data_IF_526681918953
#
_entry.id   IF_526681918953
#
_cell.length_a   1.000
_cell.length_b   1.000
_cell.length_c   1.000
_cell.angle_alpha   90.00
_cell.angle_beta   90.00
_cell.angle_gamma   90.00
#
_symmetry.space_group_name_H-M   'P 1'
#
loop_
_entity.id
_entity.type
_entity.pdbx_description
1 polymer ?
#
# COMPACT_ATOMS: atom_id res chain seq x y z
N UNK A 1 -31.03 -12.15 16.18
CA UNK A 1 -30.21 -11.79 15.37
C UNK A 1 -29.84 -12.81 14.33
N UNK A 2 -30.33 -11.95 12.92
CA UNK A 2 -29.67 -13.47 11.92
C UNK A 2 -28.04 -12.94 11.92
N UNK A 3 -27.41 -14.63 12.10
CA UNK A 3 -26.37 -14.46 11.80
C UNK A 3 -25.49 -13.97 10.29
N UNK A 4 -24.94 -13.06 10.44
CA UNK A 4 -24.16 -13.06 8.69
C UNK A 4 -23.24 -13.75 8.72
N UNK A 5 -23.44 -14.40 7.73
CA UNK A 5 -22.49 -15.35 6.90
C UNK A 5 -21.56 -14.89 6.48
N UNK A 6 -20.27 -14.74 7.36
CA UNK A 6 -18.75 -14.64 6.74
C UNK A 6 -18.52 -15.53 5.99
N UNK A 7 -18.27 -15.20 4.89
CA UNK A 7 -17.26 -15.91 3.75
C UNK A 7 -16.00 -15.62 3.53
N UNK A 8 -15.08 -16.72 3.32
CA UNK A 8 -13.32 -15.80 3.01
C UNK A 8 -13.18 -15.03 1.94
N UNK A 9 -14.46 -15.02 0.49
CA UNK A 9 -14.47 -13.85 -0.67
C UNK A 9 -14.71 -12.30 0.20
N UNK A 10 -15.53 -11.94 1.62
CA UNK A 10 -15.43 -10.53 1.83
C UNK A 10 -14.46 -10.34 2.34
N UNK A 11 -13.46 -11.03 2.40
CA UNK A 11 -12.31 -9.99 3.29
C UNK A 11 -11.59 -8.78 2.11
N UNK A 12 -11.81 -8.52 1.40
CA UNK A 12 -11.88 -7.44 0.43
C UNK A 12 -13.03 -6.75 0.18
N UNK A 13 -14.30 -6.54 0.39
CA UNK A 13 -15.01 -6.16 0.34
C UNK A 13 -15.35 -5.05 1.19
N UNK A 14 -15.68 -3.98 0.75
CA UNK A 14 -15.33 -3.11 1.74
C UNK A 14 -16.75 -2.44 2.62
N UNK A 15 -18.28 -2.99 1.76
CA UNK A 15 -19.48 -2.77 2.65
C UNK A 15 -19.15 -3.93 2.95
N UNK A 16 -18.52 -4.53 3.76
CA UNK A 16 -18.54 -5.84 4.94
C UNK A 16 -18.08 -5.51 6.08
N UNK A 17 -18.92 -5.46 7.39
CA UNK A 17 -18.97 -4.59 8.43
C UNK A 17 -18.12 -5.52 9.37
N UNK A 18 -18.27 -6.82 8.73
CA UNK A 18 -17.68 -8.23 10.12
C UNK A 18 -16.87 -8.98 8.56
N UNK A 19 -15.72 -9.39 8.75
CA UNK A 19 -14.69 -10.26 7.97
C UNK A 19 -13.48 -10.73 8.65
N UNK A 20 -13.60 -12.13 8.30
CA UNK A 20 -12.30 -13.02 8.88
C UNK A 20 -11.03 -12.72 7.67
N UNK A 21 -9.60 -12.35 8.42
CA UNK A 21 -8.96 -12.07 7.85
C UNK A 21 -7.42 -12.04 8.98
N UNK A 22 -6.27 -12.52 8.09
CA UNK A 22 -5.32 -12.89 8.97
C UNK A 22 -4.48 -11.66 8.70
N UNK A 23 -3.34 -11.00 9.44
CA UNK A 23 -2.41 -9.56 9.31
C UNK A 23 -1.98 -9.15 8.08
N UNK A 24 -1.53 -10.16 6.95
CA UNK A 24 -1.28 -9.81 5.62
C UNK A 24 -2.29 -9.89 4.85
N UNK A 25 -3.43 -10.56 5.28
CA UNK A 25 -4.70 -9.62 4.26
C UNK A 25 -5.24 -8.39 4.69
N UNK A 26 -5.08 -8.39 6.50
CA UNK A 26 -5.24 -6.79 6.42
C UNK A 26 -4.79 -5.77 6.33
N UNK A 27 -3.39 -5.77 5.46
CA UNK A 27 -2.30 -5.27 5.16
C UNK A 27 -2.91 -4.63 3.50
N UNK A 28 -3.61 -5.87 2.67
CA UNK A 28 -3.97 -5.20 1.26
C UNK A 28 -5.63 -4.73 1.77
N UNK A 29 -6.07 -4.71 2.50
CA UNK A 29 -7.83 -4.22 2.88
C UNK A 29 -7.65 -2.95 3.41
N UNK A 30 -6.17 -2.52 4.34
CA UNK A 30 -5.98 -1.30 4.79
C UNK A 30 -5.37 0.06 3.71
N UNK A 31 -4.56 -0.62 2.18
CA UNK A 31 -4.53 0.09 0.95
C UNK A 31 -5.42 0.18 0.20
N UNK A 32 -6.99 -0.81 0.18
CA UNK A 32 -8.20 -0.45 -0.41
C UNK A 32 -9.14 0.43 0.67
N UNK A 33 -9.14 0.64 1.65
CA UNK A 33 -9.77 1.19 2.65
C UNK A 33 -9.21 2.54 2.67
N UNK A 34 -7.90 3.06 2.59
CA UNK A 34 -6.89 4.37 2.33
C UNK A 34 -7.93 4.58 1.28
N UNK A 35 -7.79 4.38 -0.37
CA UNK A 35 -8.45 5.15 -1.31
C UNK A 35 -9.73 5.01 -1.39
N UNK A 36 -10.61 4.47 -0.08
CA UNK A 36 -11.60 4.07 -0.29
C UNK A 36 -12.65 5.99 0.73
N UNK A 37 -11.06 6.14 1.65
CA UNK A 37 -11.18 7.30 2.79
C UNK A 37 -11.02 8.07 1.89
N UNK A 38 -9.94 7.58 0.86
CA UNK A 38 -9.66 9.64 -0.25
C UNK A 38 -10.60 9.89 -1.05
N UNK A 39 -10.80 9.28 -1.45
CA UNK A 39 -12.45 9.16 -2.66
C UNK A 39 -13.79 9.86 -1.50
N UNK A 40 -13.75 9.32 -0.28
CA UNK A 40 -15.20 10.01 0.55
C UNK A 40 -15.06 11.36 0.75
N UNK A 41 -13.48 11.60 1.24
CA UNK A 41 -12.86 13.04 1.33
C UNK A 41 -12.85 13.64 -0.35
N UNK A 42 -13.05 13.56 -1.24
CA UNK A 42 -13.21 13.93 -2.47
C UNK A 42 -11.74 14.21 -3.06
N UNK A 43 -10.59 13.62 -2.49
CA UNK A 43 -9.32 13.29 -3.57
C UNK A 43 -8.92 12.15 -4.60
N UNK A 44 -8.85 12.58 -5.27
CA UNK A 44 -8.24 11.80 -6.39
C UNK A 44 -6.81 11.35 -6.35
N UNK A 45 -6.44 10.38 -5.28
CA UNK A 45 -5.27 9.42 -4.88
C UNK A 45 -4.99 7.96 -5.52
N UNK A 46 -3.57 7.81 -6.06
CA UNK A 46 -3.22 6.18 -6.19
C UNK A 46 -2.37 5.90 -5.07
N UNK A 47 -2.23 4.58 -5.03
CA UNK A 47 -1.32 4.06 -3.75
C UNK A 47 -0.47 3.53 -4.70
N UNK A 48 1.12 2.99 -3.76
CA UNK A 48 2.18 2.53 -4.00
C UNK A 48 2.17 1.55 -2.64
N UNK A 49 2.29 0.25 -3.44
CA UNK A 49 2.80 -0.58 -2.66
C UNK A 49 4.17 -1.35 -3.19
N UNK A 50 5.08 -0.99 -2.29
CA UNK A 50 6.86 -1.84 -2.42
C UNK A 50 7.41 -2.26 -1.54
N UNK A 51 8.39 -3.06 -2.33
CA UNK A 51 9.18 -3.82 -0.70
C UNK A 51 9.76 -4.72 -1.34
N UNK A 52 10.94 -5.37 -0.34
CA UNK A 52 11.89 -6.53 -0.84
C UNK A 52 11.36 -7.79 0.06
N UNK A 53 10.53 -9.01 -0.80
CA UNK A 53 10.09 -10.41 0.02
C UNK A 53 11.33 -10.94 0.87
N UNK A 54 11.02 -11.51 2.01
CA UNK A 54 11.34 -12.32 2.89
C UNK A 54 10.78 -12.82 4.13
N UNK A 55 10.95 -13.59 4.99
CA UNK A 55 10.80 -13.65 5.72
C UNK A 55 11.76 -12.72 7.33
N UNK A 56 9.65 -12.09 7.74
CA UNK A 56 8.73 -12.19 8.06
C UNK A 56 7.87 -12.12 7.13
N UNK A 57 8.02 -10.94 6.21
CA UNK A 57 7.02 -10.46 5.27
C UNK A 57 7.06 -11.18 4.40
N UNK A 58 7.25 -12.23 3.71
CA UNK A 58 6.99 -13.00 2.22
C UNK A 58 5.83 -13.55 1.97
N UNK A 59 4.64 -13.08 3.30
CA UNK A 59 3.48 -13.17 2.86
C UNK A 59 2.72 -12.09 1.82
N UNK A 60 3.57 -11.01 2.78
CA UNK A 60 2.68 -9.70 2.04
C UNK A 60 2.90 -10.00 0.69
N UNK A 61 4.02 -9.70 -0.10
CA UNK A 61 4.49 -9.94 -1.58
C UNK A 61 2.98 -10.66 -1.88
N UNK A 62 2.47 -12.13 -1.06
CA UNK A 62 1.70 -12.83 -1.36
C UNK A 62 0.59 -12.70 -1.91
N UNK A 63 -0.09 -11.88 -1.02
CA UNK A 63 -1.53 -11.45 -0.44
C UNK A 63 -1.67 -10.75 -1.69
N UNK A 64 -0.47 -9.05 -1.60
CA UNK A 64 -0.44 -8.25 -2.27
C UNK A 64 -0.95 -8.47 -4.21
N UNK A 65 0.05 -9.66 -4.81
CA UNK A 65 -0.45 -10.35 -5.89
C UNK A 65 -1.36 -11.03 -6.15
N UNK A 66 -1.95 -11.45 -5.41
CA UNK A 66 -3.15 -12.30 -5.10
C UNK A 66 -4.70 -11.46 -5.48
N UNK A 67 -4.39 -10.06 -4.37
CA UNK A 67 -5.32 -8.84 -5.00
C UNK A 67 -5.33 -7.87 -6.00
N UNK A 68 -4.27 -8.36 -6.69
CA UNK A 68 -3.92 -7.25 -7.52
C UNK A 68 -5.22 -7.09 -8.51
N UNK A 69 -6.29 -7.67 -8.90
CA UNK A 69 -7.84 -7.18 -9.23
C UNK A 69 -8.37 -5.72 -8.31
N UNK A 70 -8.36 -6.60 -7.18
CA UNK A 70 -8.90 -5.30 -6.27
C UNK A 70 -8.06 -4.31 -5.71
N UNK A 71 -7.10 -4.41 -6.27
CA UNK A 71 -5.61 -2.86 -5.71
C UNK A 71 -5.97 -2.40 -7.19
N UNK A 72 -5.69 -2.83 -8.48
CA UNK A 72 -5.76 -2.22 -10.03
C UNK A 72 -7.22 -1.12 -9.91
N UNK A 73 -8.12 -2.57 -9.48
CA UNK A 73 -9.88 -1.36 -9.56
C UNK A 73 -9.39 -0.12 -8.58
N UNK A 74 -8.80 -0.07 -7.31
CA UNK A 74 -8.64 1.02 -6.52
C UNK A 74 -7.41 2.25 -6.85
N UNK A 75 -6.71 1.85 -8.14
CA UNK A 75 -5.80 2.75 -8.74
C UNK A 75 -4.89 2.48 -7.51
N UNK A 76 -4.41 0.86 -6.67
CA UNK A 76 -3.29 0.75 -6.00
C UNK A 76 -2.26 0.00 -6.44
N UNK A 77 -1.05 0.23 -7.26
CA UNK A 77 0.22 -0.72 -7.87
C UNK A 77 0.95 -1.39 -6.86
N UNK A 78 0.93 -2.79 -6.75
CA UNK A 78 1.71 -3.31 -6.46
C UNK A 78 3.07 -3.34 -7.01
N UNK A 79 4.23 -3.56 -6.53
CA UNK A 79 5.53 -3.39 -7.36
C UNK A 79 6.95 -3.97 -6.44
N UNK A 80 6.89 -5.17 -6.52
CA UNK A 80 8.11 -5.90 -5.78
C UNK A 80 9.04 -4.88 -6.04
N UNK A 81 10.68 -4.82 -5.08
CA UNK A 81 11.46 -3.89 -5.28
C UNK A 81 12.69 -5.36 -5.80
N UNK A 82 13.53 -4.69 -6.33
CA UNK A 82 15.18 -5.90 -6.36
C UNK A 82 15.65 -5.71 -5.00
N UNK A 83 15.42 -4.94 -4.11
CA UNK A 83 15.43 -4.63 -2.72
C UNK A 83 14.66 -4.09 -1.98
N UNK A 84 15.14 -3.67 -0.26
CA UNK A 84 14.41 -2.77 0.27
C UNK A 84 14.55 -0.98 -0.01
N UNK A 85 16.37 -1.08 -0.19
CA UNK A 85 16.32 0.65 -0.36
C UNK A 85 16.01 1.00 -1.71
N UNK A 86 16.20 0.34 -3.14
CA UNK A 86 15.02 0.62 -4.27
C UNK A 86 13.62 0.70 -4.05
N UNK A 87 13.15 -0.54 -3.12
CA UNK A 87 11.30 -0.30 -3.02
C UNK A 87 11.41 1.22 -2.33
N UNK A 88 12.30 1.58 -1.35
CA UNK A 88 12.00 2.98 -0.64
C UNK A 88 11.93 4.50 -1.27
N UNK A 89 12.96 4.21 -2.05
CA UNK A 89 13.40 4.87 -3.37
C UNK A 89 12.25 5.37 -3.91
N UNK A 90 11.92 4.04 -4.52
CA UNK A 90 10.99 4.31 -5.76
C UNK A 90 9.44 4.95 -5.30
N UNK A 91 8.92 4.61 -3.75
CA UNK A 91 8.10 4.74 -2.55
C UNK A 91 8.29 6.67 -2.76
N UNK A 92 9.44 6.90 -2.53
CA UNK A 92 9.57 8.16 -2.48
C UNK A 92 9.48 9.50 -3.68
N UNK A 93 10.12 8.54 -4.53
CA UNK A 93 9.79 9.01 -6.07
C UNK A 93 8.43 9.26 -6.11
N UNK A 94 7.60 8.38 -6.27
CA UNK A 94 5.92 8.04 -6.30
C UNK A 94 5.29 9.02 -5.75
N UNK A 95 5.80 9.47 -4.21
CA UNK A 95 5.00 10.90 -3.40
C UNK A 95 5.64 12.21 -3.47
N UNK A 96 6.43 12.32 -4.56
CA UNK A 96 7.10 13.78 -5.56
C UNK A 96 6.24 14.06 -6.45
N UNK A 97 5.79 12.98 -7.13
CA UNK A 97 5.40 13.10 -8.70
C UNK A 97 4.57 14.15 -9.16
N UNK A 98 3.45 14.83 -7.94
CA UNK A 98 2.81 15.71 -7.89
C UNK A 98 3.30 17.04 -7.11
N UNK A 99 4.19 17.18 -6.77
CA UNK A 99 4.69 18.27 -6.38
C UNK A 99 5.30 19.56 -7.73
N UNK A 100 4.94 19.45 -8.88
CA UNK A 100 4.57 20.40 -9.94
C UNK A 100 3.49 20.51 -10.54
N UNK A 101 2.48 19.88 -10.30
CA UNK A 101 0.86 20.23 -10.60
C UNK A 101 1.11 19.00 -12.31
N UNK A 102 2.08 18.56 -11.97
CA UNK A 102 2.30 17.52 -13.52
C UNK A 102 1.41 15.76 -13.48
N UNK A 103 1.22 15.69 -12.06
CA UNK A 103 0.77 14.02 -12.17
C UNK A 103 -0.33 14.03 -11.92
N UNK A 104 -0.76 12.86 -12.18
CA UNK A 104 -2.28 11.99 -12.82
C UNK A 104 -3.02 12.03 -11.83
N UNK A 105 -2.83 12.29 -10.16
CA UNK A 105 -2.96 11.90 -9.07
C UNK A 105 -3.07 12.96 -8.08
N UNK A 106 -3.85 13.64 -7.40
CA UNK A 106 -3.58 14.52 -6.33
C UNK A 106 -1.89 13.91 -5.35
N UNK A 107 -2.38 12.88 -5.01
CA UNK A 107 -0.89 12.58 -3.97
C UNK A 107 -0.88 11.30 -4.28
N UNK A 108 -0.02 10.66 -3.88
CA UNK A 108 0.13 8.93 -3.71
C UNK A 108 0.58 8.73 -2.22
N UNK A 109 -0.35 7.83 -1.69
CA UNK A 109 0.15 7.11 -0.30
C UNK A 109 0.73 5.80 -0.76
N UNK A 110 1.64 5.48 0.40
CA UNK A 110 2.68 4.93 0.36
C UNK A 110 2.44 3.64 1.41
N UNK A 111 2.73 1.88 1.05
CA UNK A 111 2.96 0.99 2.05
C UNK A 111 4.49 0.40 1.29
N UNK A 112 5.60 0.56 2.47
CA UNK A 112 6.46 -0.19 2.36
C UNK A 112 6.73 -1.05 3.20
N UNK A 113 7.53 -2.39 2.76
CA UNK A 113 7.83 -3.33 3.87
C UNK A 113 9.11 -3.89 3.54
N UNK A 114 9.61 -4.28 4.61
CA UNK A 114 11.15 -4.20 4.92
C UNK A 114 11.62 -5.56 5.80
N UNK A 115 12.83 -5.73 5.85
CA UNK A 115 13.18 -6.75 7.28
C UNK A 115 14.26 -5.95 7.64
N UNK A 116 15.38 -6.75 9.06
CA UNK A 116 16.08 -5.75 10.01
C UNK A 116 16.97 -4.96 9.44
N UNK A 117 18.34 -5.90 8.30
CA UNK A 117 18.95 -5.58 7.46
C UNK A 117 19.08 -4.50 6.40
N UNK A 118 17.50 -4.72 5.72
CA UNK A 118 17.16 -3.96 4.59
C UNK A 118 16.54 -3.16 5.22
N UNK A 119 15.84 -2.69 6.22
CA UNK A 119 15.05 -1.52 7.19
C UNK A 119 16.66 -0.47 7.49
N UNK A 120 17.83 -1.27 7.91
CA UNK A 120 19.34 -0.42 8.67
C UNK A 120 19.92 0.07 7.45
N UNK A 121 19.89 -0.27 6.02
CA UNK A 121 20.48 0.07 4.53
C UNK A 121 19.58 0.98 4.36
N UNK A 122 18.28 1.38 4.49
CA UNK A 122 17.51 2.32 3.52
C UNK A 122 16.86 3.04 4.42
N UNK A 123 17.75 3.34 5.54
CA UNK A 123 17.52 4.85 6.54
C UNK A 123 17.97 5.86 5.98
N UNK A 124 19.14 6.19 4.46
CA UNK A 124 19.00 7.19 3.87
C UNK A 124 17.88 7.35 3.49
N UNK A 125 17.54 6.75 2.65
CA UNK A 125 16.10 6.88 2.11
C UNK A 125 15.15 7.75 2.64
N UNK A 126 14.73 6.94 4.16
CA UNK A 126 13.84 7.18 4.92
C UNK A 126 14.29 8.49 6.13
N UNK A 127 15.32 9.19 5.89
CA UNK A 127 15.57 10.66 6.50
C UNK A 127 15.43 11.02 5.56
N UNK A 128 15.59 11.02 4.30
CA UNK A 128 15.29 12.15 2.74
C UNK A 128 14.19 12.23 2.77
N UNK A 129 13.33 11.02 2.23
CA UNK A 129 11.53 11.26 2.37
C UNK A 129 10.67 12.15 3.29
N UNK A 130 11.33 11.62 4.68
CA UNK A 130 10.76 13.06 5.59
C UNK A 130 11.25 14.10 5.96
N UNK A 131 12.78 14.71 5.80
CA UNK A 131 13.10 15.88 5.63
C UNK A 131 12.16 16.49 4.17
N UNK A 132 12.18 15.85 3.22
CA UNK A 132 11.65 16.19 1.48
C UNK A 132 10.09 16.58 1.88
N UNK A 133 9.48 15.71 2.54
CA UNK A 133 7.86 15.67 2.44
C UNK A 133 7.08 14.76 1.07
N UNK A 134 6.18 14.85 1.39
CA UNK A 134 5.29 14.16 0.26
C UNK A 134 4.08 15.07 -0.08
N UNK A 135 3.86 14.71 -1.68
CA UNK A 135 2.40 15.79 -1.82
C UNK A 135 0.89 15.75 -1.29
N UNK A 136 0.25 16.30 -1.46
CA UNK A 136 -1.05 15.99 -1.08
C UNK A 136 -1.60 14.36 -0.55
#
# INVERSE_FOLDING_TARGET
MAKDKVTLGDRFDLDKSSVLLNGTQALVRLMLMQKARDVAAGLNTAGLVTGYRGSPVGAVDLWMSRAKRELEAADVVFQPGLNEDLAATALWGSQQAELRGEGKYDGVFGFWYGKGPGVDRSGDVLRHANMAGTSR
#
